data_IF_118766626269
#
_entry.id   IF_118766626269
#
_cell.length_a   1.000
_cell.length_b   1.000
_cell.length_c   1.000
_cell.angle_alpha   90.00
_cell.angle_beta   90.00
_cell.angle_gamma   90.00
#
_symmetry.space_group_name_H-M   'P 1'
#
loop_
_entity.id
_entity.type
_entity.pdbx_description
1 polymer ?
#
# COMPACT_ATOMS: atom_id res chain seq x y z
N UNK A 1 21.63 -23.50 -23.23
CA UNK A 1 21.13 -22.49 -23.58
C UNK A 1 19.83 -22.44 -23.49
N UNK A 2 19.57 -21.48 -22.13
CA UNK A 2 18.69 -20.20 -22.47
C UNK A 2 18.37 -20.08 -21.09
N UNK A 3 18.31 -18.83 -21.31
CA UNK A 3 18.37 -17.70 -20.29
C UNK A 3 16.76 -17.06 -20.17
N UNK A 4 16.38 -17.70 -18.95
CA UNK A 4 15.01 -16.85 -18.54
C UNK A 4 15.31 -15.38 -18.52
N UNK A 5 14.83 -14.76 -19.52
CA UNK A 5 15.03 -13.49 -19.64
C UNK A 5 13.38 -12.82 -18.91
N UNK A 6 13.48 -12.08 -17.91
CA UNK A 6 12.56 -11.51 -17.70
C UNK A 6 11.58 -10.35 -18.39
N UNK A 7 10.92 -11.11 -18.57
CA UNK A 7 9.78 -10.64 -19.24
C UNK A 7 9.02 -9.78 -18.52
N UNK A 8 9.30 -8.75 -19.45
CA UNK A 8 8.83 -7.04 -18.82
C UNK A 8 7.14 -7.24 -18.54
N UNK A 9 6.87 -7.77 -16.89
CA UNK A 9 5.54 -7.82 -16.30
C UNK A 9 4.78 -6.75 -17.32
N UNK A 10 3.62 -6.79 -17.46
CA UNK A 10 3.07 -5.88 -18.23
C UNK A 10 2.43 -4.78 -17.42
N UNK A 11 3.34 -3.51 -17.78
CA UNK A 11 3.04 -2.20 -16.86
C UNK A 11 1.43 -1.67 -16.93
N UNK A 12 1.07 -2.30 -17.95
CA UNK A 12 -0.44 -1.95 -18.39
C UNK A 12 -1.71 -1.68 -17.12
N UNK A 13 -1.13 -2.98 -16.84
CA UNK A 13 -2.33 -3.65 -16.11
C UNK A 13 -2.28 -3.05 -14.72
N UNK A 14 -1.27 -2.50 -14.13
CA UNK A 14 -1.30 -1.50 -13.17
C UNK A 14 -1.15 -0.24 -13.45
N UNK A 15 -1.30 0.48 -14.45
CA UNK A 15 -1.15 1.90 -14.64
C UNK A 15 -2.46 2.93 -14.40
N UNK A 16 -2.84 3.28 -12.99
CA UNK A 16 -3.57 3.93 -13.15
C UNK A 16 -3.82 5.44 -13.65
N UNK A 17 -5.01 5.61 -14.30
CA UNK A 17 -5.14 6.46 -14.97
C UNK A 17 -6.48 7.81 -14.28
N UNK A 18 -6.88 8.75 -15.25
CA UNK A 18 -8.48 9.00 -14.98
C UNK A 18 -9.94 8.25 -15.70
N UNK A 19 -9.58 7.55 -16.93
CA UNK A 19 -10.34 6.63 -16.78
C UNK A 19 -10.33 5.05 -16.21
N UNK A 20 -9.17 5.05 -15.29
CA UNK A 20 -9.85 3.93 -14.45
C UNK A 20 -10.67 3.76 -13.41
N UNK A 21 -11.80 3.45 -14.10
CA UNK A 21 -13.61 3.98 -13.79
C UNK A 21 -14.24 2.05 -13.22
N UNK A 22 -13.70 1.24 -13.17
CA UNK A 22 -13.81 -0.02 -12.65
C UNK A 22 -12.68 -0.26 -11.18
N UNK A 23 -12.40 0.37 -10.50
CA UNK A 23 -11.07 0.01 -9.47
C UNK A 23 -11.05 -1.13 -8.88
N UNK A 24 -12.27 -2.22 -8.67
CA UNK A 24 -12.53 -3.30 -8.44
C UNK A 24 -11.71 -4.49 -9.61
N UNK A 25 -12.01 -4.63 -10.66
CA UNK A 25 -11.53 -5.01 -11.52
C UNK A 25 -10.12 -4.75 -11.51
N UNK A 26 -9.32 -3.49 -11.90
CA UNK A 26 -8.18 -2.80 -11.73
C UNK A 26 -7.40 -3.73 -11.13
N UNK A 27 -7.81 -3.19 -9.39
CA UNK A 27 -6.84 -3.88 -8.70
C UNK A 27 -6.74 -5.42 -8.71
N UNK A 28 -7.91 -6.28 -9.01
CA UNK A 28 -7.71 -7.33 -9.03
C UNK A 28 -6.99 -7.86 -10.46
N UNK A 29 -6.70 -6.84 -11.40
CA UNK A 29 -6.09 -7.10 -12.73
C UNK A 29 -4.47 -7.17 -12.28
N UNK A 30 -4.07 -6.08 -11.55
CA UNK A 30 -3.07 -5.56 -11.24
C UNK A 30 -1.96 -6.85 -10.32
N UNK A 31 -2.95 -6.83 -9.39
CA UNK A 31 -2.56 -7.75 -8.37
C UNK A 31 -2.21 -9.11 -8.80
N UNK A 32 -2.80 -9.70 -9.88
CA UNK A 32 -2.69 -10.86 -10.22
C UNK A 32 -0.66 -11.07 -10.82
N UNK A 33 -0.44 -9.70 -11.28
CA UNK A 33 0.52 -9.44 -11.63
C UNK A 33 1.73 -10.05 -10.74
N UNK A 34 1.50 -9.75 -9.44
CA UNK A 34 2.03 -10.05 -8.58
C UNK A 34 3.57 -9.04 -8.25
N UNK A 35 2.95 -7.80 -7.86
CA UNK A 35 4.18 -6.45 -7.92
C UNK A 35 4.69 -6.76 -6.94
N UNK A 36 5.80 -6.23 -6.65
CA UNK A 36 6.79 -6.39 -5.29
C UNK A 36 6.33 -4.88 -4.86
N UNK A 37 6.70 -4.91 -3.48
CA UNK A 37 5.67 -3.84 -2.55
C UNK A 37 6.00 -2.49 -3.14
N UNK A 38 7.27 -2.55 -3.58
CA UNK A 38 7.75 -1.01 -4.26
C UNK A 38 6.86 -0.79 -5.47
N UNK A 39 6.97 -1.39 -6.19
CA UNK A 39 6.15 -1.14 -7.03
C UNK A 39 4.30 -0.89 -6.90
N UNK A 40 3.95 -2.06 -5.87
CA UNK A 40 2.31 -1.35 -5.12
C UNK A 40 2.38 0.35 -4.59
N UNK A 41 3.72 0.35 -3.70
CA UNK A 41 3.49 1.43 -3.30
C UNK A 41 3.42 3.11 -4.33
N UNK A 42 3.95 3.15 -5.46
CA UNK A 42 4.38 3.94 -6.71
C UNK A 42 2.59 3.77 -7.20
N UNK A 43 1.93 2.33 -7.55
CA UNK A 43 0.77 2.23 -8.30
C UNK A 43 -0.34 3.55 -7.20
N UNK A 44 -0.14 3.03 -5.55
CA UNK A 44 -1.31 3.94 -4.51
C UNK A 44 -0.34 5.43 -4.81
N UNK A 45 0.46 5.65 -5.15
CA UNK A 45 0.76 7.60 -5.15
C UNK A 45 0.31 7.55 -6.88
N UNK A 46 0.08 7.05 -7.57
CA UNK A 46 -0.45 7.24 -9.15
C UNK A 46 -2.31 6.86 -8.89
N UNK A 47 -2.51 6.94 -7.61
CA UNK A 47 -4.38 6.45 -7.69
C UNK A 47 -4.23 7.60 -6.70
N UNK A 48 -3.19 8.36 -5.76
CA UNK A 48 -4.00 9.25 -4.90
C UNK A 48 -3.66 11.07 -5.74
N UNK A 49 -2.72 10.79 -6.35
CA UNK A 49 -2.57 12.11 -7.40
C UNK A 49 -3.72 11.62 -8.41
N UNK A 50 -4.39 10.89 -8.97
CA UNK A 50 -5.48 10.68 -9.64
C UNK A 50 -7.17 10.89 -9.09
N UNK A 51 -6.82 11.08 -7.85
CA UNK A 51 -7.98 11.31 -7.21
C UNK A 51 -9.10 9.46 -6.97
N UNK A 52 -8.12 8.79 -7.12
CA UNK A 52 -8.98 7.14 -7.35
C UNK A 52 -8.61 6.60 -5.97
N UNK A 53 -9.53 7.27 -4.89
CA UNK A 53 -8.68 6.88 -3.51
C UNK A 53 -9.12 5.52 -2.80
N UNK A 54 -10.39 5.04 -3.44
CA UNK A 54 -10.81 3.54 -3.38
C UNK A 54 -9.65 2.56 -3.74
N UNK A 55 -8.32 2.90 -4.97
CA UNK A 55 -7.82 2.11 -5.55
C UNK A 55 -6.69 2.29 -3.80
N UNK A 56 -6.11 3.69 -4.06
CA UNK A 56 -5.18 3.43 -2.90
C UNK A 56 -5.61 2.81 -1.83
N UNK A 57 -6.66 3.23 -1.18
CA UNK A 57 -7.52 2.08 -0.14
C UNK A 57 -7.07 0.60 0.16
N UNK A 58 -7.83 0.37 -0.78
CA UNK A 58 -7.79 -1.14 -1.01
C UNK A 58 -6.61 -1.94 -1.30
N UNK A 59 -5.63 -1.26 -1.97
CA UNK A 59 -4.35 -1.90 -2.23
C UNK A 59 -3.66 -1.88 -0.87
N UNK A 60 -3.30 -0.91 -0.40
CA UNK A 60 -2.91 -0.65 0.89
C UNK A 60 -3.63 -1.67 1.98
N UNK A 61 -4.47 -1.70 2.36
CA UNK A 61 -5.03 -2.77 2.89
C UNK A 61 -5.19 -3.90 2.26
N UNK A 62 -5.26 -4.06 1.43
CA UNK A 62 -5.03 -6.03 1.16
C UNK A 62 -3.37 -6.50 1.47
N UNK A 63 -2.81 -5.45 1.26
CA UNK A 63 -1.14 -5.91 1.10
C UNK A 63 -0.50 -5.76 2.71
N UNK A 64 -1.17 -4.56 3.36
CA UNK A 64 -0.91 -4.72 4.74
C UNK A 64 -1.18 -5.92 5.62
N UNK A 65 -2.57 -6.39 5.53
CA UNK A 65 -3.28 -7.22 5.78
C UNK A 65 -2.54 -9.02 5.64
N UNK A 66 -2.07 -8.83 3.98
CA UNK A 66 -1.58 -9.54 3.60
C UNK A 66 -0.08 -10.37 3.58
N UNK A 67 0.47 -9.40 5.12
CA UNK A 67 1.84 -9.42 5.95
C UNK A 67 2.95 -8.72 5.20
N UNK A 68 2.33 -7.44 4.70
CA UNK A 68 3.57 -6.28 3.64
C UNK A 68 3.80 -5.24 4.64
N UNK A 69 4.98 -5.87 5.77
CA UNK A 69 5.44 -4.54 6.55
C UNK A 69 5.25 -3.65 6.42
N UNK A 70 5.72 -2.93 5.09
CA UNK A 70 6.76 -1.53 4.32
C UNK A 70 5.32 -1.24 3.92
N UNK A 71 4.77 -1.58 3.64
CA UNK A 71 3.02 -1.12 2.90
C UNK A 71 2.22 -1.03 4.25
N UNK A 72 2.54 -1.85 5.07
CA UNK A 72 1.75 -1.25 6.23
C UNK A 72 2.04 -0.44 7.33
N UNK A 73 3.53 -0.01 7.48
CA UNK A 73 4.23 1.50 7.75
C UNK A 73 3.84 2.24 7.00
N UNK A 74 3.61 2.29 5.69
CA UNK A 74 3.21 3.53 4.87
C UNK A 74 1.70 3.60 5.17
N UNK A 75 0.80 2.59 5.28
CA UNK A 75 -0.54 2.97 5.19
C UNK A 75 -0.87 3.67 6.60
N UNK A 76 -0.05 2.96 7.59
CA UNK A 76 0.09 3.81 9.27
C UNK A 76 -0.05 5.00 9.19
N UNK A 77 1.16 5.62 8.53
CA UNK A 77 1.78 6.76 8.10
C UNK A 77 0.54 8.15 7.14
N UNK A 78 -0.04 6.91 6.27
CA UNK A 78 -1.29 8.12 5.88
C UNK A 78 -2.11 8.80 6.93
N UNK A 79 -2.67 7.19 8.03
CA UNK A 79 -3.59 7.95 8.89
C UNK A 79 -2.84 8.88 10.20
N UNK A 80 -1.74 8.69 9.88
CA UNK A 80 -0.95 9.78 11.16
C UNK A 80 -0.82 11.25 10.53
N UNK A 81 -0.52 11.48 9.64
CA UNK A 81 -0.65 12.87 8.86
C UNK A 81 -1.50 13.45 8.18
N UNK A 82 -2.62 12.66 7.87
CA UNK A 82 -3.66 12.51 6.65
C UNK A 82 -3.27 13.44 5.29
N UNK A 83 -3.95 12.66 4.21
CA UNK A 83 -3.34 13.22 3.00
C UNK A 83 -4.59 13.17 2.01
N UNK A 84 -4.65 13.56 0.86
CA UNK A 84 -5.99 13.68 0.07
C UNK A 84 -7.00 12.73 -0.12
N UNK A 85 -6.45 11.64 0.08
CA UNK A 85 -7.64 10.35 0.56
C UNK A 85 -7.39 9.47 1.41
N UNK A 86 -6.53 10.50 2.69
CA UNK A 86 -6.91 9.63 4.20
C UNK A 86 -6.98 10.51 4.95
N UNK A 87 -8.12 10.83 5.50
CA UNK A 87 -8.07 11.65 7.09
C UNK A 87 -7.41 11.27 7.74
N UNK A 88 -6.58 12.16 8.45
CA UNK A 88 -5.76 11.81 9.21
C UNK A 88 -6.80 11.35 11.26
N UNK A 89 -6.24 10.09 11.50
CA UNK A 89 -7.12 9.21 12.38
C UNK A 89 -5.97 8.31 13.33
N UNK A 90 -5.69 8.89 14.24
CA UNK A 90 -4.68 8.32 15.21
C UNK A 90 -4.51 6.88 16.27
N UNK A 91 -5.69 6.21 15.87
CA UNK A 91 -6.10 5.33 16.15
C UNK A 91 -6.29 4.14 15.02
N UNK A 92 -6.30 5.08 13.18
CA UNK A 92 -6.28 3.98 12.24
C UNK A 92 -4.83 3.77 11.93
N UNK A 93 -4.00 4.75 12.35
CA UNK A 93 -2.39 4.52 12.33
C UNK A 93 -1.76 3.72 13.54
N UNK A 94 -2.21 3.60 14.48
CA UNK A 94 -2.16 2.84 15.48
C UNK A 94 -2.22 1.35 14.98
N UNK A 95 -3.36 0.78 14.81
CA UNK A 95 -3.69 -0.52 14.02
C UNK A 95 -3.01 -0.93 13.07
N UNK A 96 -2.72 -0.11 11.99
CA UNK A 96 -1.68 -0.26 11.05
C UNK A 96 -0.04 -0.23 11.63
N UNK A 97 0.73 -0.07 12.45
CA UNK A 97 1.77 0.05 12.91
C UNK A 97 1.49 -1.03 13.92
N UNK A 98 0.17 -1.49 14.53
CA UNK A 98 0.59 -2.96 15.67
C UNK A 98 0.06 -4.33 14.30
N UNK A 99 -0.44 -3.89 13.18
CA UNK A 99 -0.44 -4.62 12.41
C UNK A 99 1.04 -5.13 11.82
N UNK A 100 1.92 -4.40 11.22
CA UNK A 100 3.55 -4.88 11.08
C UNK A 100 3.71 -5.08 12.13
N UNK A 101 3.82 -4.69 13.08
CA UNK A 101 4.56 -5.97 14.43
C UNK A 101 4.24 -6.94 14.45
N UNK A 102 2.97 -7.48 14.35
CA UNK A 102 2.22 -8.56 13.94
C UNK A 102 2.88 -9.43 13.29
N UNK A 103 3.30 -8.74 11.80
CA UNK A 103 4.28 -9.76 10.92
C UNK A 103 5.70 -9.59 11.15
N UNK A 104 6.51 -8.19 11.56
CA UNK A 104 7.65 -8.47 12.16
C UNK A 104 8.07 -7.61 13.33
N UNK A 105 7.83 -8.30 14.44
CA UNK A 105 7.96 -7.90 16.00
C UNK A 105 9.28 -7.16 16.61
N UNK A 106 10.21 -7.39 15.40
CA UNK A 106 11.16 -6.35 15.62
C UNK A 106 11.33 -4.93 14.87
N UNK A 107 10.50 -4.74 13.82
CA UNK A 107 10.50 -3.82 13.49
C UNK A 107 10.89 -2.61 14.50
N UNK A 108 11.81 -2.10 13.86
CA UNK A 108 12.54 -0.56 14.95
C UNK A 108 10.97 0.73 14.59
N UNK A 109 10.84 1.43 13.56
CA UNK A 109 10.28 2.07 12.97
C UNK A 109 8.41 1.94 13.73
N UNK A 110 7.94 0.97 13.97
CA UNK A 110 6.74 0.29 14.10
C UNK A 110 6.64 1.11 15.40
N UNK A 111 7.53 0.29 16.41
CA UNK A 111 7.84 0.47 17.79
C UNK A 111 8.02 1.81 17.72
N UNK A 112 8.88 2.64 17.05
CA UNK A 112 9.14 4.11 17.73
C UNK A 112 7.89 4.63 17.40
N UNK A 113 6.95 4.55 16.62
CA UNK A 113 5.93 5.37 16.01
C UNK A 113 4.68 5.01 16.91
N UNK A 114 4.33 3.67 17.27
CA UNK A 114 3.66 3.69 18.80
C UNK A 114 3.68 4.15 19.63
N UNK A 115 4.64 4.34 20.40
CA UNK A 115 5.32 4.92 21.46
C UNK A 115 5.06 6.32 21.23
N UNK A 116 5.77 7.05 20.08
CA UNK A 116 5.09 8.37 19.83
C UNK A 116 3.55 8.64 20.05
N UNK A 117 2.65 7.95 19.48
CA UNK A 117 1.62 7.96 19.46
C UNK A 117 0.50 7.62 20.52
N UNK A 118 1.27 6.57 21.34
CA UNK A 118 0.34 5.72 22.92
C UNK A 118 0.60 7.52 23.66
N UNK A 119 1.40 8.30 23.38
CA UNK A 119 1.50 9.31 24.62
C UNK A 119 0.89 10.40 24.10
#
# INVERSE_FOLDING_TARGET
MLNKKDEPVAKSDCTVDANTNDELAFIQSCLKTKPEPKQILEIIASAKQANKCAIAQRLYANQAQGGNVEIALAYAAEYEKGSSCFQADKETAIYWYETALSHDPNNATAKEKLEALKK
#
